data_IF_613368712255
#
_entry.id   IF_613368712255
#
_cell.length_a   1.000
_cell.length_b   1.000
_cell.length_c   1.000
_cell.angle_alpha   90.00
_cell.angle_beta   90.00
_cell.angle_gamma   90.00
#
_symmetry.space_group_name_H-M   'P 1'
#
loop_
_entity.id
_entity.type
_entity.pdbx_description
1 polymer ?
#
# COMPACT_ATOMS: atom_id res chain seq x y z
N UNK A 1 8.30 2.33 0.44
CA UNK A 1 6.96 2.92 0.07
C UNK A 1 7.05 3.88 -1.04
N UNK A 2 7.52 5.10 -0.62
CA UNK A 2 7.41 6.08 -1.88
C UNK A 2 8.17 5.59 -3.01
N UNK A 3 9.13 5.50 -2.38
CA UNK A 3 10.33 5.07 -3.61
C UNK A 3 9.83 3.89 -4.69
N UNK A 4 8.93 3.09 -3.97
CA UNK A 4 8.25 1.98 -5.01
C UNK A 4 7.20 2.78 -5.79
N UNK A 5 6.53 3.46 -4.95
CA UNK A 5 5.21 4.08 -5.95
C UNK A 5 5.55 5.19 -6.88
N UNK A 6 6.48 5.78 -6.62
CA UNK A 6 7.37 6.58 -7.66
C UNK A 6 8.11 5.40 -8.70
N UNK A 7 8.85 4.55 -8.83
CA UNK A 7 8.92 3.90 -9.41
C UNK A 7 8.01 3.42 -10.22
N UNK A 8 6.93 2.58 -9.80
CA UNK A 8 5.53 2.49 -10.22
C UNK A 8 5.19 3.57 -10.90
N UNK A 9 4.74 4.45 -11.00
CA UNK A 9 4.43 5.38 -11.56
C UNK A 9 5.01 5.86 -12.72
N UNK A 10 6.18 6.24 -12.69
CA UNK A 10 7.31 6.53 -14.03
C UNK A 10 7.35 5.02 -15.05
N UNK A 11 7.38 4.15 -14.51
CA UNK A 11 7.68 3.07 -15.48
C UNK A 11 6.33 2.29 -16.16
N UNK A 12 5.62 2.31 -15.03
CA UNK A 12 4.13 0.96 -15.83
C UNK A 12 3.02 2.15 -15.04
N UNK A 13 3.47 3.67 -14.41
CA UNK A 13 1.95 4.42 -14.43
C UNK A 13 1.22 4.42 -13.56
N UNK A 14 0.03 4.56 -13.30
CA UNK A 14 -0.93 4.69 -12.50
C UNK A 14 -2.00 4.87 -12.88
N UNK A 15 -2.48 3.81 -12.45
CA UNK A 15 -4.27 3.52 -12.47
C UNK A 15 -5.28 5.00 -12.69
N UNK A 16 -4.78 5.91 -12.89
CA UNK A 16 -5.76 7.47 -13.14
C UNK A 16 -6.58 7.08 -14.39
N UNK A 17 -6.62 6.38 -15.35
CA UNK A 17 -7.48 6.20 -16.71
C UNK A 17 -8.53 5.72 -16.52
N UNK A 18 -8.65 4.72 -15.33
CA UNK A 18 -9.69 4.40 -14.57
C UNK A 18 -11.06 5.17 -14.31
N UNK A 19 -10.13 6.48 -13.64
CA UNK A 19 -11.08 7.44 -13.50
C UNK A 19 -11.42 8.28 -14.82
N UNK A 20 -10.50 8.97 -15.17
CA UNK A 20 -10.69 9.99 -16.56
C UNK A 20 -11.10 9.42 -17.80
N UNK A 21 -11.52 7.80 -17.90
CA UNK A 21 -11.97 7.09 -19.09
C UNK A 21 -13.31 6.52 -18.67
N UNK A 22 -13.41 6.96 -17.42
CA UNK A 22 -15.35 6.28 -17.19
C UNK A 22 -16.03 7.39 -17.82
N UNK A 23 -17.42 7.07 -18.99
CA UNK A 23 -18.06 8.11 -19.61
C UNK A 23 -19.00 8.52 -18.72
N UNK A 24 -19.47 7.24 -17.80
CA UNK A 24 -20.22 8.02 -16.81
C UNK A 24 -20.10 8.79 -15.73
N UNK A 25 -19.30 8.73 -16.02
CA UNK A 25 -18.34 9.86 -15.03
C UNK A 25 -17.89 11.51 -15.58
N UNK A 26 -17.32 11.30 -16.12
CA UNK A 26 -16.64 12.51 -17.10
C UNK A 26 -17.25 13.03 -18.10
N UNK A 27 -18.42 12.17 -19.04
CA UNK A 27 -19.03 13.16 -19.99
C UNK A 27 -19.63 14.19 -19.84
N UNK A 28 -20.36 14.18 -18.26
CA UNK A 28 -21.16 15.47 -18.15
C UNK A 28 -20.30 16.74 -17.80
N UNK A 29 -19.08 16.38 -17.45
CA UNK A 29 -17.68 17.47 -17.38
C UNK A 29 -17.65 18.02 -18.89
N UNK A 30 -17.12 17.00 -19.64
CA UNK A 30 -16.66 17.15 -20.34
C UNK A 30 -17.56 17.59 -21.69
N UNK A 31 -18.21 17.08 -22.20
CA UNK A 31 -19.38 17.37 -22.45
C UNK A 31 -20.34 19.23 -22.30
N UNK A 32 -20.66 18.81 -21.03
CA UNK A 32 -21.28 19.49 -20.64
C UNK A 32 -20.26 21.41 -20.01
N UNK A 33 -19.06 20.96 -19.75
CA UNK A 33 -17.93 22.04 -19.42
C UNK A 33 -17.09 22.23 -20.51
N UNK A 34 -16.70 21.56 -21.08
CA UNK A 34 -15.66 22.02 -22.13
C UNK A 34 -16.06 21.67 -23.21
N UNK A 35 -17.50 21.69 -23.65
CA UNK A 35 -17.94 21.25 -25.41
C UNK A 35 -17.58 20.48 -25.92
N UNK A 36 -16.61 19.31 -25.58
CA UNK A 36 -15.77 18.22 -26.69
C UNK A 36 -17.02 16.81 -26.28
N UNK A 37 -17.25 16.14 -27.82
CA UNK A 37 -17.81 15.18 -27.86
C UNK A 37 -17.01 13.75 -26.75
N UNK A 38 -17.40 13.12 -25.98
CA UNK A 38 -16.88 12.02 -25.22
C UNK A 38 -15.80 11.53 -26.12
N UNK A 39 -15.96 11.20 -27.58
CA UNK A 39 -15.58 10.52 -28.46
C UNK A 39 -14.15 10.78 -28.94
N UNK A 40 -14.32 12.18 -29.14
CA UNK A 40 -13.04 12.77 -29.95
C UNK A 40 -11.92 13.16 -27.95
N UNK A 41 -13.06 13.22 -27.12
CA UNK A 41 -12.22 13.41 -25.67
C UNK A 41 -11.01 11.85 -25.60
N UNK A 42 -12.08 10.96 -25.80
CA UNK A 42 -11.36 9.64 -25.51
C UNK A 42 -10.57 8.59 -26.12
N UNK A 43 -10.60 9.30 -27.13
CA UNK A 43 -9.41 9.59 -28.67
C UNK A 43 -8.43 10.03 -28.63
N UNK A 44 -8.39 11.29 -28.10
CA UNK A 44 -7.16 12.14 -28.30
C UNK A 44 -6.22 11.42 -27.95
N UNK A 45 -4.71 11.51 -28.90
CA UNK A 45 -3.71 11.73 -27.98
C UNK A 45 -3.38 12.38 -27.04
N UNK A 46 -3.49 13.71 -27.43
CA UNK A 46 -2.94 14.73 -26.25
C UNK A 46 -3.66 14.91 -25.08
N UNK A 47 -5.08 14.10 -24.98
CA UNK A 47 -5.46 14.05 -23.35
C UNK A 47 -4.48 12.85 -22.92
N UNK A 48 -4.41 11.91 -23.73
CA UNK A 48 -3.34 10.72 -23.01
C UNK A 48 -1.78 11.07 -22.68
N UNK A 49 -1.02 11.90 -23.69
CA UNK A 49 0.34 12.25 -23.02
C UNK A 49 -0.21 13.30 -22.01
N UNK A 50 -1.11 13.88 -21.33
CA UNK A 50 -1.81 14.64 -20.56
C UNK A 50 -1.41 13.84 -19.26
N UNK A 51 -2.56 12.87 -19.38
CA UNK A 51 -2.23 11.89 -17.94
C UNK A 51 -1.10 11.33 -17.88
N UNK A 52 -0.35 10.87 -18.85
CA UNK A 52 0.87 10.21 -18.90
C UNK A 52 2.00 11.61 -18.21
N UNK A 53 1.93 12.88 -18.31
CA UNK A 53 2.78 13.60 -17.63
C UNK A 53 2.74 13.63 -16.71
N UNK A 54 1.04 14.13 -15.88
CA UNK A 54 0.51 14.08 -14.43
C UNK A 54 1.08 12.73 -14.01
N UNK A 55 1.02 11.80 -14.31
CA UNK A 55 1.31 10.67 -13.83
C UNK A 55 2.97 10.51 -13.46
N UNK A 56 3.72 10.90 -14.27
CA UNK A 56 4.99 10.97 -14.06
C UNK A 56 5.49 12.01 -13.38
N UNK A 57 4.58 13.74 -13.23
CA UNK A 57 5.00 14.54 -12.31
C UNK A 57 4.41 14.33 -10.91
N UNK A 58 3.48 13.09 -10.83
CA UNK A 58 3.26 12.70 -9.27
C UNK A 58 4.55 11.79 -9.00
N UNK A 59 5.29 10.81 -9.68
CA UNK A 59 5.87 10.06 -9.92
C UNK A 59 7.13 10.57 -8.96
N UNK A 60 7.70 12.23 -9.37
CA UNK A 60 8.77 13.58 -8.98
C UNK A 60 8.37 13.54 -7.67
N UNK A 61 7.28 13.64 -7.06
CA UNK A 61 6.67 14.24 -5.97
C UNK A 61 6.72 13.06 -4.91
N UNK A 62 6.51 12.06 -5.29
CA UNK A 62 6.46 10.54 -4.24
C UNK A 62 8.24 10.39 -3.99
N UNK A 63 9.17 10.52 -5.35
CA UNK A 63 10.82 10.77 -5.06
C UNK A 63 10.77 11.32 -3.93
N UNK A 64 10.70 12.77 -4.40
CA UNK A 64 11.31 13.65 -3.29
C UNK A 64 10.61 13.60 -1.79
N UNK A 65 9.45 12.97 -2.01
CA UNK A 65 8.86 12.55 -0.73
C UNK A 65 9.20 11.34 0.11
N UNK A 66 9.94 10.32 -1.01
CA UNK A 66 10.82 9.36 -0.24
C UNK A 66 12.50 10.07 0.48
N UNK A 67 13.20 11.22 -0.67
CA UNK A 67 14.18 11.73 0.00
C UNK A 67 14.34 12.59 1.13
N UNK A 68 12.71 13.26 1.13
CA UNK A 68 12.33 13.95 2.36
C UNK A 68 12.64 13.24 3.49
N UNK A 69 11.86 12.09 3.49
CA UNK A 69 11.77 10.85 4.71
C UNK A 69 12.87 10.63 4.91
N UNK A 70 13.97 10.04 3.81
CA UNK A 70 15.11 9.59 4.67
C UNK A 70 16.09 10.57 5.63
N UNK A 71 15.96 12.21 4.92
CA UNK A 71 16.70 12.90 5.40
C UNK A 71 16.07 13.99 6.39
N UNK A 72 15.06 13.54 6.91
CA UNK A 72 13.85 14.36 7.80
C UNK A 72 14.41 15.05 8.66
N UNK A 73 15.35 14.75 8.98
CA UNK A 73 16.17 15.31 10.79
C UNK A 73 16.89 16.82 10.06
N UNK A 74 17.85 16.17 9.25
CA UNK A 74 18.94 17.33 8.46
C UNK A 74 17.46 18.60 7.29
N UNK A 75 16.56 18.26 7.31
CA UNK A 75 16.11 19.28 5.93
C UNK A 75 15.52 20.16 7.20
N UNK A 76 15.87 21.15 7.81
CA UNK A 76 15.31 22.37 8.33
C UNK A 76 13.75 22.98 7.93
N UNK A 77 14.03 22.55 6.43
CA UNK A 77 12.62 23.60 5.57
C UNK A 77 11.22 22.61 6.27
N UNK A 78 10.54 23.27 7.58
CA UNK A 78 9.62 22.28 7.86
C UNK A 78 7.73 22.64 7.35
N UNK A 79 8.06 23.61 6.61
CA UNK A 79 6.80 23.83 5.82
C UNK A 79 6.79 22.83 4.35
N UNK A 80 8.69 23.23 3.77
CA UNK A 80 8.18 22.39 2.32
C UNK A 80 8.19 21.15 2.46
N UNK A 81 9.36 20.28 3.65
CA UNK A 81 8.44 19.11 3.92
C UNK A 81 7.48 18.14 4.33
N UNK A 82 6.52 18.94 5.25
CA UNK A 82 5.13 18.93 5.72
C UNK A 82 3.93 19.16 3.89
N UNK A 83 4.67 20.09 3.00
CA UNK A 83 3.76 20.16 1.77
C UNK A 83 3.92 18.78 1.23
N UNK A 84 5.01 18.58 0.88
CA UNK A 84 5.51 17.13 -0.23
C UNK A 84 5.01 15.76 0.60
N UNK A 85 5.46 15.65 1.80
CA UNK A 85 4.44 14.74 2.24
C UNK A 85 3.27 14.75 2.30
N UNK A 86 2.50 16.48 2.76
CA UNK A 86 0.78 16.06 2.33
C UNK A 86 0.22 16.21 1.19
N UNK A 87 0.70 16.48 0.14
CA UNK A 87 0.81 16.67 -1.41
C UNK A 87 1.08 14.45 -1.60
N UNK A 88 2.10 14.01 -1.23
CA UNK A 88 1.85 12.43 -1.18
C UNK A 88 0.67 11.96 -0.74
N UNK A 89 0.50 11.88 0.27
CA UNK A 89 -1.07 11.61 0.97
C UNK A 89 -1.92 11.70 -0.19
N UNK A 90 -2.40 12.84 -0.90
CA UNK A 90 -3.55 12.88 -1.34
C UNK A 90 -3.19 11.97 -2.85
N UNK A 91 -1.89 11.99 -3.37
CA UNK A 91 -1.70 11.44 -4.59
C UNK A 91 -1.73 9.93 -4.38
N UNK A 92 -1.33 9.01 -2.76
CA UNK A 92 -1.59 7.86 -2.58
C UNK A 92 -3.63 7.98 -1.86
N UNK A 93 -4.33 9.40 -1.83
CA UNK A 93 -5.52 8.83 -1.66
C UNK A 93 -6.39 8.86 -3.06
N UNK A 94 -6.15 9.55 -4.03
CA UNK A 94 -6.22 9.73 -5.37
C UNK A 94 -6.03 8.08 -5.92
N UNK A 95 -4.79 7.52 -5.58
CA UNK A 95 -4.21 5.77 -6.19
C UNK A 95 -5.61 5.04 -5.55
N UNK A 96 -5.95 5.32 -4.38
CA UNK A 96 -6.72 4.16 -3.27
C UNK A 96 -8.73 4.34 -4.15
N UNK A 97 -8.60 5.46 -4.68
CA UNK A 97 -9.77 5.62 -5.18
C UNK A 97 -9.97 5.07 -6.35
N UNK A 98 -8.94 5.52 -7.37
CA UNK A 98 -8.25 4.33 -8.53
C UNK A 98 -8.32 2.81 -8.37
N UNK A 99 -8.09 2.60 -7.44
CA UNK A 99 -7.91 1.07 -6.86
C UNK A 99 -9.20 0.55 -6.85
N UNK A 100 -9.78 1.26 -6.34
CA UNK A 100 -11.66 0.77 -5.21
C UNK A 100 -12.56 0.86 -6.53
N UNK A 101 -11.91 1.34 -7.17
CA UNK A 101 -13.12 1.18 -8.98
C UNK A 101 -12.38 0.48 -9.75
N UNK A 102 -10.82 0.27 -10.28
CA UNK A 102 -10.79 -0.93 -10.92
C UNK A 102 -10.43 -2.02 -10.29
N UNK A 103 -11.37 -2.16 -9.13
CA UNK A 103 -11.31 -3.90 -7.99
C UNK A 103 -13.00 -3.58 -8.42
N UNK A 104 -13.90 -3.16 -9.12
CA UNK A 104 -14.93 -3.58 -9.26
C UNK A 104 -15.81 -2.41 -8.07
N UNK A 105 -15.25 -1.82 -7.39
CA UNK A 105 -15.56 -0.55 -5.89
C UNK A 105 -15.35 -1.64 -4.54
N UNK A 106 -14.23 -2.48 -5.01
CA UNK A 106 -14.39 -3.11 -3.50
C UNK A 106 -13.34 -2.16 -2.29
N UNK A 107 -13.91 -1.99 -1.15
CA UNK A 107 -13.48 -1.15 -0.69
C UNK A 107 -12.59 -1.80 0.35
N UNK A 108 -11.97 -2.58 0.64
CA UNK A 108 -10.90 -3.64 1.43
C UNK A 108 -9.77 -3.21 0.61
N UNK A 109 -10.12 -3.17 -0.85
CA UNK A 109 -8.68 -2.27 -1.57
C UNK A 109 -8.01 -1.30 -0.90
N UNK A 110 -8.80 -0.33 -0.63
CA UNK A 110 -8.54 0.60 -0.06
C UNK A 110 -7.92 0.85 1.37
N UNK A 111 -8.29 -0.49 2.32
CA UNK A 111 -7.99 -0.58 3.68
C UNK A 111 -6.18 -1.06 3.64
N UNK A 112 -5.68 -1.98 2.13
CA UNK A 112 -4.45 -2.29 2.07
C UNK A 112 -3.41 -0.65 1.71
N UNK A 113 -3.71 0.38 1.45
CA UNK A 113 -3.25 1.56 1.73
C UNK A 113 -3.17 1.98 3.22
N UNK A 114 -3.56 1.76 3.68
CA UNK A 114 -3.93 2.55 5.42
C UNK A 114 -2.37 2.41 6.07
N UNK A 115 -1.88 1.38 5.72
CA UNK A 115 -0.25 0.69 6.21
C UNK A 115 0.83 1.69 5.62
N UNK A 116 0.17 2.74 4.32
CA UNK A 116 1.34 3.47 3.50
C UNK A 116 0.92 4.95 4.17
N UNK A 117 -0.39 5.23 4.34
CA UNK A 117 -0.56 6.15 5.15
C UNK A 117 0.27 6.50 6.77
N UNK A 118 -0.19 5.33 7.28
CA UNK A 118 0.07 5.59 8.76
C UNK A 118 1.69 5.38 8.53
N UNK A 119 2.61 4.79 7.62
CA UNK A 119 3.87 5.13 7.32
C UNK A 119 4.22 6.65 7.39
N UNK A 120 4.04 7.65 7.31
CA UNK A 120 3.75 8.93 6.97
C UNK A 120 3.50 9.76 7.98
N UNK A 121 2.24 9.25 9.24
CA UNK A 121 2.27 10.29 10.11
C UNK A 121 2.71 9.38 11.16
N UNK A 122 3.77 8.24 11.16
CA UNK A 122 4.92 8.27 12.10
C UNK A 122 5.65 8.83 11.70
N UNK A 123 6.47 9.54 10.88
CA UNK A 123 7.26 10.77 10.57
C UNK A 123 6.88 12.19 11.72
N UNK A 124 5.51 12.31 11.10
CA UNK A 124 5.34 13.59 11.46
C UNK A 124 5.02 13.11 13.17
N UNK A 125 5.06 12.17 13.62
CA UNK A 125 4.25 12.22 15.35
C UNK A 125 5.81 11.28 15.75
N UNK A 126 6.91 10.88 15.64
CA UNK A 126 7.69 10.00 15.95
C UNK A 126 8.67 11.27 17.04
N UNK A 127 8.95 12.32 16.66
CA UNK A 127 9.97 13.40 18.03
C UNK A 127 9.73 14.10 18.96
N UNK A 128 8.30 14.45 18.48
CA UNK A 128 7.89 15.68 19.28
C UNK A 128 6.28 15.46 20.42
N UNK A 129 6.41 14.13 20.61
CA UNK A 129 5.41 13.44 21.16
C UNK A 129 5.35 13.17 22.75
N UNK A 130 4.41 13.79 23.53
CA UNK A 130 4.15 13.68 24.92
C UNK A 130 4.17 12.44 24.90
N UNK A 131 4.41 11.34 26.14
CA UNK A 131 3.52 10.10 26.40
C UNK A 131 2.72 9.67 26.28
N UNK A 132 1.62 10.78 26.47
CA UNK A 132 0.03 10.35 26.40
C UNK A 132 0.44 10.11 24.63
N UNK A 133 1.13 11.14 23.99
CA UNK A 133 0.34 10.73 22.06
C UNK A 133 1.21 9.67 21.43
N UNK A 134 2.31 8.73 22.61
CA UNK A 134 2.75 7.50 21.84
C UNK A 134 2.02 6.43 22.39
N UNK A 135 0.99 6.63 23.25
CA UNK A 135 0.16 5.62 23.22
C UNK A 135 -1.21 5.81 22.51
N UNK A 136 -1.42 6.82 22.40
CA UNK A 136 -2.57 7.03 20.62
C UNK A 136 -1.82 6.50 19.50
N UNK A 137 -0.90 6.89 18.80
CA UNK A 137 0.55 6.58 17.93
C UNK A 137 0.38 5.02 17.94
N UNK A 138 0.58 4.19 19.21
CA UNK A 138 0.56 2.98 19.25
C UNK A 138 -0.71 2.32 18.82
N UNK A 139 -1.74 3.01 19.69
CA UNK A 139 -2.97 2.04 19.65
C UNK A 139 -3.28 2.36 17.86
N UNK A 140 -3.50 3.80 17.45
CA UNK A 140 -3.44 3.91 15.56
C UNK A 140 -2.58 2.75 15.06
N UNK A 141 -1.47 2.56 15.41
CA UNK A 141 -0.80 1.45 14.42
C UNK A 141 -1.42 0.08 14.52
N UNK A 142 -1.54 -0.07 15.82
CA UNK A 142 -2.25 -1.62 15.68
C UNK A 142 -4.04 -1.48 15.11
N UNK A 143 -4.47 -0.75 14.82
CA UNK A 143 -5.55 -0.45 14.10
C UNK A 143 -5.73 -0.57 12.47
N UNK A 144 -4.24 0.17 12.16
CA UNK A 144 -3.98 0.35 10.78
C UNK A 144 -3.80 -1.01 10.53
N UNK A 145 -2.84 -1.60 10.79
CA UNK A 145 -1.99 -2.96 11.07
C UNK A 145 -2.88 -4.20 10.96
N UNK A 146 -4.14 -3.42 11.71
CA UNK A 146 -5.59 -4.95 11.74
C UNK A 146 -6.49 -4.63 10.54
N UNK A 147 -6.41 -3.15 10.51
CA UNK A 147 -7.41 -3.11 8.53
C UNK A 147 -6.92 -3.66 7.50
N UNK A 148 -5.28 -3.46 7.30
CA UNK A 148 -4.34 -4.23 6.19
C UNK A 148 -4.94 -6.01 6.56
N UNK A 149 -4.43 -6.38 7.14
CA UNK A 149 -4.25 -7.60 7.68
C UNK A 149 -5.55 -8.78 7.13
N UNK A 150 -6.67 -7.78 8.34
CA UNK A 150 -8.10 -8.57 7.74
C UNK A 150 -8.53 -8.08 6.46
N UNK A 151 -8.51 -6.94 6.14
CA UNK A 151 -8.85 -6.96 4.40
C UNK A 151 -8.17 -7.61 3.55
N UNK A 152 -6.77 -7.74 3.82
CA UNK A 152 -5.92 -9.36 2.87
C UNK A 152 -6.54 -10.96 3.38
N UNK A 153 -6.89 -11.02 4.69
CA UNK A 153 -7.42 -12.31 5.19
C UNK A 153 -8.54 -12.43 4.18
N UNK A 154 -9.62 -11.71 4.17
CA UNK A 154 -11.22 -11.59 3.77
C UNK A 154 -11.14 -11.93 2.27
N UNK A 155 -9.89 -11.76 1.65
CA UNK A 155 -9.90 -11.69 0.49
C UNK A 155 -9.10 -12.97 0.44
N UNK A 156 -8.04 -13.32 1.01
CA UNK A 156 -7.57 -14.57 1.00
C UNK A 156 -8.47 -15.86 0.77
N UNK A 157 -9.13 -15.45 1.63
CA UNK A 157 -10.67 -16.81 2.26
C UNK A 157 -11.72 -16.61 1.37
N UNK A 158 -11.47 -15.72 0.46
CA UNK A 158 -12.45 -15.82 -0.51
C UNK A 158 -13.96 -15.56 -0.58
N UNK A 159 -14.06 -14.69 0.63
CA UNK A 159 -15.39 -14.24 1.16
C UNK A 159 -16.49 -13.29 -0.48
N UNK A 160 -15.54 -12.51 -0.89
CA UNK A 160 -15.98 -11.12 -2.20
C UNK A 160 -15.39 -12.72 -3.10
N UNK A 161 -14.35 -12.60 -3.36
CA UNK A 161 -13.83 -13.30 -4.11
C UNK A 161 -12.44 -13.37 -3.52
N UNK A 162 -11.42 -14.41 -4.41
CA UNK A 162 -9.81 -14.63 -4.58
C UNK A 162 -9.14 -14.01 -5.17
N UNK A 163 -8.42 -12.65 -5.32
CA UNK A 163 -7.29 -12.36 -6.55
C UNK A 163 -7.04 -12.82 -7.12
N UNK A 164 -7.10 -13.23 -8.45
CA UNK A 164 -6.34 -14.02 -9.38
C UNK A 164 -4.77 -14.26 -9.16
N UNK A 165 -3.97 -13.29 -8.98
CA UNK A 165 -2.48 -12.95 -8.93
C UNK A 165 -2.01 -13.85 -7.91
N UNK A 166 -2.89 -14.02 -6.55
CA UNK A 166 -2.73 -14.28 -4.85
C UNK A 166 -2.51 -16.14 -5.85
N UNK A 167 -3.42 -16.78 -6.31
CA UNK A 167 -3.79 -17.82 -6.70
C UNK A 167 -2.40 -17.75 -7.49
N UNK A 168 -2.41 -17.36 -8.77
CA UNK A 168 -0.98 -17.45 -9.75
C UNK A 168 0.47 -17.61 -8.85
N UNK A 169 0.32 -16.59 -8.00
CA UNK A 169 1.84 -16.23 -7.44
C UNK A 169 2.27 -17.52 -6.23
N UNK A 170 1.18 -17.98 -5.92
CA UNK A 170 0.95 -19.44 -4.98
C UNK A 170 1.28 -20.66 -5.38
N UNK A 171 0.84 -20.58 -6.72
CA UNK A 171 1.14 -21.80 -7.30
C UNK A 171 2.50 -21.72 -8.33
N UNK A 172 2.84 -20.53 -8.56
CA UNK A 172 4.50 -20.47 -9.53
C UNK A 172 5.16 -20.71 -8.33
N UNK A 173 5.28 -20.27 -6.99
CA UNK A 173 5.85 -20.58 -5.94
C UNK A 173 5.73 -21.84 -5.54
N UNK A 174 4.85 -22.61 -4.94
CA UNK A 174 4.96 -23.88 -4.51
C UNK A 174 4.63 -25.07 -5.41
N UNK A 175 4.27 -24.96 -6.51
CA UNK A 175 3.62 -25.83 -7.78
C UNK A 175 2.39 -27.26 -7.70
N UNK A 176 1.51 -26.02 -6.38
CA UNK A 176 0.69 -26.92 -6.11
C UNK A 176 -0.75 -26.68 -7.32
N UNK A 177 -2.05 -27.11 -7.03
CA UNK A 177 -2.85 -27.49 -8.11
C UNK A 177 -3.53 -26.09 -7.71
N UNK A 178 -4.48 -25.62 -7.84
CA UNK A 178 -5.54 -24.38 -7.64
C UNK A 178 -6.54 -24.45 -6.34
N UNK A 179 -7.07 -25.70 -6.68
CA UNK A 179 -7.73 -26.62 -5.51
C UNK A 179 -6.64 -26.40 -4.09
N UNK A 180 -5.87 -27.07 -3.95
CA UNK A 180 -4.74 -26.69 -3.01
C UNK A 180 -4.51 -24.97 -2.53
N UNK A 181 -3.86 -24.43 -3.69
CA UNK A 181 -3.88 -22.90 -3.51
C UNK A 181 -4.67 -22.01 -2.76
N UNK A 182 -5.77 -22.38 -3.13
CA UNK A 182 -7.31 -22.34 -2.51
C UNK A 182 -7.04 -22.73 -0.84
N UNK A 183 -7.58 -23.69 -0.68
CA UNK A 183 -6.99 -24.17 0.59
C UNK A 183 -5.93 -23.65 1.39
N UNK A 184 -4.62 -23.35 0.62
CA UNK A 184 -3.17 -22.51 1.75
C UNK A 184 -4.24 -20.91 2.11
N UNK A 185 -4.25 -20.39 0.67
CA UNK A 185 -4.75 -19.69 0.93
C UNK A 185 -6.01 -18.70 2.00
N UNK A 186 -7.03 -19.67 2.24
CA UNK A 186 -7.96 -19.57 3.14
C UNK A 186 -7.43 -19.72 4.54
N UNK A 187 -6.63 -20.86 4.62
CA UNK A 187 -5.97 -21.28 6.03
C UNK A 187 -5.19 -20.12 6.39
N UNK A 188 -3.93 -19.03 5.71
CA UNK A 188 -3.40 -17.78 5.83
C UNK A 188 -4.45 -16.70 5.85
N UNK A 189 -5.53 -16.54 4.98
CA UNK A 189 -6.35 -15.62 5.45
C UNK A 189 -7.11 -15.38 6.51
N UNK A 190 -7.29 -16.73 7.54
CA UNK A 190 -8.17 -16.91 8.69
C UNK A 190 -6.96 -16.79 9.81
N UNK A 191 -5.46 -16.98 9.42
CA UNK A 191 -4.30 -16.33 10.54
C UNK A 191 -4.33 -14.85 10.34
N UNK A 192 -4.55 -14.30 9.35
CA UNK A 192 -4.44 -12.92 8.83
C UNK A 192 -5.62 -12.02 9.66
N UNK A 193 -6.72 -13.00 10.11
CA UNK A 193 -8.08 -12.26 10.62
C UNK A 193 -7.54 -12.29 12.41
N UNK A 194 -7.13 -13.51 12.71
CA UNK A 194 -6.50 -14.22 13.77
C UNK A 194 -5.98 -13.49 14.78
N UNK A 195 -4.69 -13.23 14.23
CA UNK A 195 -3.60 -12.44 14.09
C UNK A 195 -3.89 -11.19 14.37
N UNK A 196 -4.18 -10.52 13.59
CA UNK A 196 -4.89 -9.09 13.52
C UNK A 196 -5.72 -8.88 14.66
N UNK A 197 -6.55 -9.90 15.61
CA UNK A 197 -7.15 -9.20 16.86
C UNK A 197 -6.94 -9.48 17.65
N UNK A 198 -5.73 -10.49 17.95
CA UNK A 198 -4.84 -11.24 18.57
C UNK A 198 -3.56 -9.90 19.12
N UNK A 199 -3.16 -9.42 18.01
CA UNK A 199 -2.35 -7.86 18.54
C UNK A 199 -3.39 -7.29 19.73
N UNK A 200 -4.77 -7.19 19.64
CA UNK A 200 -5.45 -6.08 20.99
C UNK A 200 -5.41 -6.87 22.07
N UNK A 201 -5.04 -8.12 22.55
CA UNK A 201 -4.85 -9.03 23.57
C UNK A 201 -3.38 -8.90 24.04
N UNK A 202 -3.50 -8.76 25.63
CA UNK A 202 -1.82 -8.53 26.48
C UNK A 202 -1.32 -9.31 26.23
N UNK A 203 -1.60 -10.79 26.33
CA UNK A 203 -0.82 -11.79 26.71
C UNK A 203 -0.47 -12.55 25.29
N UNK A 204 -0.87 -11.89 24.50
CA UNK A 204 -1.07 -12.73 23.10
C UNK A 204 -0.14 -12.06 21.49
N UNK A 205 -0.15 -10.51 21.86
CA UNK A 205 0.45 -9.43 21.13
C UNK A 205 1.88 -9.72 20.73
N UNK A 206 2.54 -10.53 21.20
CA UNK A 206 3.97 -10.78 20.68
C UNK A 206 4.02 -11.50 20.01
N UNK A 207 3.53 -12.50 20.03
CA UNK A 207 3.19 -14.17 18.95
C UNK A 207 2.29 -13.49 17.66
N UNK A 208 1.34 -12.61 17.58
CA UNK A 208 0.12 -11.74 16.55
C UNK A 208 1.55 -11.06 15.94
N UNK A 209 2.65 -10.43 16.60
CA UNK A 209 3.49 -9.19 15.49
C UNK A 209 4.28 -10.31 15.36
N UNK A 210 4.72 -11.37 15.50
CA UNK A 210 6.07 -11.91 14.83
C UNK A 210 5.43 -12.62 13.83
N UNK A 211 4.48 -13.28 13.67
CA UNK A 211 2.91 -13.64 12.22
C UNK A 211 3.37 -12.58 11.59
N UNK A 212 2.19 -11.17 11.76
CA UNK A 212 2.35 -10.52 10.78
C UNK A 212 3.53 -9.78 9.87
N UNK A 213 4.74 -9.47 11.19
CA UNK A 213 6.12 -9.27 10.85
C UNK A 213 6.27 -10.08 9.72
N UNK A 214 6.99 -11.04 10.15
CA UNK A 214 7.08 -12.64 9.12
C UNK A 214 6.57 -12.83 7.75
N UNK A 215 4.85 -12.60 7.73
CA UNK A 215 4.03 -12.74 6.72
C UNK A 215 4.05 -11.88 5.63
N UNK A 216 4.00 -10.93 6.07
CA UNK A 216 4.00 -9.44 5.71
C UNK A 216 5.05 -9.06 4.92
N UNK A 217 6.76 -9.85 5.43
CA UNK A 217 7.85 -9.65 4.77
C UNK A 217 7.52 -10.37 3.90
N UNK A 218 7.56 -12.16 3.43
CA UNK A 218 7.29 -13.04 2.48
C UNK A 218 6.59 -12.72 1.87
N UNK A 219 5.54 -12.24 1.76
CA UNK A 219 4.08 -11.95 1.14
C UNK A 219 4.74 -10.73 0.04
N UNK A 220 5.96 -10.18 0.81
CA UNK A 220 6.08 -9.28 -0.46
C UNK A 220 7.27 -9.55 -1.04
N UNK A 221 8.14 -10.29 -0.22
CA UNK A 221 9.35 -11.08 -1.08
C UNK A 221 8.61 -12.22 -2.26
N UNK A 222 7.49 -12.40 -2.22
CA UNK A 222 6.80 -13.38 -2.65
C UNK A 222 6.59 -12.98 -4.26
N UNK A 223 6.30 -11.47 -4.43
CA UNK A 223 6.02 -11.27 -5.47
C UNK A 223 7.14 -11.25 -6.56
N UNK A 224 8.60 -10.67 -5.92
CA UNK A 224 9.76 -11.15 -6.42
C UNK A 224 10.43 -12.58 -6.71
N UNK A 225 9.91 -12.81 -5.89
CA UNK A 225 10.36 -14.71 -6.29
C UNK A 225 9.13 -14.98 -7.59
N UNK A 226 7.92 -14.85 -7.56
CA UNK A 226 7.07 -15.61 -8.44
C UNK A 226 7.33 -15.06 -9.85
N UNK A 227 7.86 -13.66 -10.24
CA UNK A 227 7.65 -13.18 -11.27
C UNK A 227 9.36 -13.36 -11.25
N UNK A 228 10.33 -14.14 -10.83
CA UNK A 228 11.59 -14.11 -11.35
C UNK A 228 12.15 -15.44 -12.22
N UNK A 229 12.66 -14.74 -13.41
CA UNK A 229 13.35 -15.81 -14.40
C UNK A 229 14.58 -15.34 -14.86
N UNK A 230 15.61 -16.72 -14.40
CA UNK A 230 16.64 -16.49 -14.76
C UNK A 230 17.37 -15.97 -15.56
N UNK A 231 16.65 -16.35 -17.07
CA UNK A 231 16.98 -15.82 -18.39
C UNK A 231 17.30 -14.51 -18.35
N UNK A 232 16.18 -13.87 -17.78
CA UNK A 232 15.77 -12.63 -18.10
C UNK A 232 16.00 -11.38 -16.46
N UNK A 233 16.75 -11.66 -15.67
CA UNK A 233 17.00 -11.25 -14.43
C UNK A 233 16.56 -9.81 -14.12
N UNK A 234 17.51 -9.17 -14.97
CA UNK A 234 17.10 -7.76 -15.41
C UNK A 234 15.87 -6.86 -15.21
N UNK A 235 15.45 -7.82 -16.23
CA UNK A 235 13.32 -7.33 -16.43
C UNK A 235 12.57 -8.14 -15.73
N UNK A 236 13.33 -8.79 -15.09
CA UNK A 236 12.30 -9.46 -13.61
C UNK A 236 12.56 -9.05 -12.32
N UNK A 237 13.46 -8.01 -12.35
CA UNK A 237 13.85 -6.86 -11.44
C UNK A 237 13.02 -5.82 -11.54
N UNK A 238 13.22 -5.33 -13.00
CA UNK A 238 12.56 -4.16 -13.81
C UNK A 238 11.04 -4.23 -13.29
N UNK A 239 10.53 -5.72 -13.45
CA UNK A 239 8.94 -5.64 -13.33
C UNK A 239 8.23 -6.39 -11.66
N UNK A 240 9.29 -6.46 -11.29
CA UNK A 240 8.53 -6.97 -9.78
C UNK A 240 9.44 -6.16 -8.33
N UNK A 241 10.80 -5.97 -8.36
CA UNK A 241 11.05 -5.53 -7.24
C UNK A 241 10.07 -4.28 -6.54
N UNK A 242 10.12 -3.04 -7.54
CA UNK A 242 9.30 -2.16 -7.62
C UNK A 242 7.36 -2.54 -6.09
N UNK A 243 6.73 -3.75 -6.57
CA UNK A 243 5.56 -4.28 -6.06
C UNK A 243 6.37 -4.53 -4.73
N UNK A 244 7.82 -5.13 -4.68
CA UNK A 244 8.18 -5.22 -3.07
C UNK A 244 7.94 -4.53 -2.19
N UNK A 245 8.97 -3.66 -3.00
CA UNK A 245 9.25 -2.29 -2.07
C UNK A 245 8.30 -1.26 -1.86
N UNK A 246 7.51 -1.30 -2.17
CA UNK A 246 6.20 -0.66 -1.68
C UNK A 246 5.00 -1.20 -0.95
N UNK A 247 5.07 -2.67 -0.58
CA UNK A 247 4.70 -3.67 0.13
C UNK A 247 5.33 -4.00 1.12
N UNK A 248 7.03 -3.75 1.68
CA UNK A 248 7.65 -3.71 2.48
C UNK A 248 6.75 -3.13 3.90
N UNK A 249 6.47 -2.00 3.65
CA UNK A 249 5.68 -1.56 4.69
C UNK A 249 4.82 -2.79 5.16
N UNK A 250 4.47 -3.59 4.91
CA UNK A 250 3.16 -4.48 5.87
C UNK A 250 4.06 -5.30 6.53
N UNK A 251 5.31 -5.48 6.39
CA UNK A 251 6.07 -6.48 7.55
C UNK A 251 6.78 -5.23 8.71
N UNK A 252 7.42 -4.29 7.90
CA UNK A 252 8.19 -3.22 8.62
C UNK A 252 7.39 -2.39 9.52
N UNK A 253 6.39 -1.91 9.04
CA UNK A 253 5.41 -1.03 9.91
C UNK A 253 5.27 -1.82 11.50
N UNK A 254 4.47 -3.13 11.25
CA UNK A 254 4.29 -4.02 12.40
C UNK A 254 5.91 -3.97 12.87
N UNK A 255 7.08 -4.22 12.47
CA UNK A 255 8.33 -4.65 13.53
C UNK A 255 8.49 -3.03 13.87
N UNK A 256 8.58 -2.25 13.55
CA UNK A 256 8.39 -0.92 13.84
C UNK A 256 7.30 -0.39 15.31
N UNK A 257 6.46 -0.86 15.03
CA UNK A 257 5.37 -0.49 16.06
C UNK A 257 5.55 -1.58 17.53
N UNK A 258 6.10 -2.63 17.53
CA UNK A 258 6.15 -3.78 17.91
C UNK A 258 7.52 -3.52 18.94
N UNK A 259 8.51 -2.82 18.37
CA UNK A 259 9.68 -2.21 18.99
C UNK A 259 9.41 -1.03 19.64
N UNK A 260 8.53 -0.20 19.25
CA UNK A 260 8.39 1.15 20.19
C UNK A 260 6.74 0.38 21.16
N UNK A 261 6.14 -0.41 21.15
CA UNK A 261 5.12 -0.99 22.25
C UNK A 261 6.65 -1.82 23.22
N UNK A 262 7.77 -2.12 23.38
CA UNK A 262 8.52 -2.71 24.00
C UNK A 262 9.39 -1.29 24.52
N UNK A 263 9.73 -0.48 24.41
CA UNK A 263 10.05 0.78 24.74
C UNK A 263 9.29 1.12 25.55
N UNK A 264 7.77 1.38 25.36
CA UNK A 264 6.42 1.56 26.34
C UNK A 264 6.57 1.08 27.67
N UNK A 265 6.54 -0.55 27.37
CA UNK A 265 6.22 -1.79 28.34
C UNK A 265 7.62 -1.57 29.59
N UNK A 266 8.99 -0.82 29.02
CA UNK A 266 10.03 -0.83 29.48
C UNK A 266 9.95 -0.05 30.72
N UNK A 267 8.84 1.51 30.49
CA UNK A 267 8.91 2.67 31.25
C UNK A 267 8.19 2.32 32.41
N UNK A 268 8.82 2.64 33.39
CA UNK A 268 7.92 2.69 34.69
C UNK A 268 6.56 3.04 34.67
N UNK A 269 5.81 2.93 35.22
CA UNK A 269 4.33 2.72 35.54
C UNK A 269 4.54 4.11 36.91
N UNK A 270 4.26 5.37 36.04
CA UNK A 270 4.17 6.46 37.57
C UNK A 270 2.62 6.45 37.73
#
# INVERSE_FOLDING_TARGET
MFIGRAYQFYFFGAPFREFLWDESFLSPIVEGVFNTPWYDYATSPLVNKWIEFVTKGFSIVLLLGAFISLFWQQITWIKVKKSILGFGIFILILLGICLVKSKRYDPLQFFELSIQFAAIFVLFFSKNSKIANKRRLLFWLRVTIALVFISHGLFAMGLIYVPGHFIDMSISILGTTEAQTKHFLFVFGLLDVVASILIFVPKLYKYAFIYIIVWGIVTALARLVSGFNSDFVLNSFHQFLYLTIYRLPHGLMPLATFMLYKEFEKQPKN
#
